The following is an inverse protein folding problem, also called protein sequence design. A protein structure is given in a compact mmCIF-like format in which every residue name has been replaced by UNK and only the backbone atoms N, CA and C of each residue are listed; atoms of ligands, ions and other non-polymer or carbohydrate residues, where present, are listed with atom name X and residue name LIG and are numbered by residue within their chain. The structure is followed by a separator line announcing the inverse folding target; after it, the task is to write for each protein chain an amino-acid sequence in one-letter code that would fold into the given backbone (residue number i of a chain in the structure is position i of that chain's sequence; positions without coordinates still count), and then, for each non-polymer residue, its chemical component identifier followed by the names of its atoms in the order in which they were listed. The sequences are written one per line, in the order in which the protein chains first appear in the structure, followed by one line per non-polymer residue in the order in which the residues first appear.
data_IF_900578032009
#
_entry.id   IF_900578032009
#
_cell.length_a   1.000
_cell.length_b   1.000
_cell.length_c   1.000
_cell.angle_alpha   90.00
_cell.angle_beta   90.00
_cell.angle_gamma   90.00
#
_symmetry.space_group_name_H-M   'P 1'
#
loop_
_entity.id
_entity.type
_entity.pdbx_description
1 polymer ?
#
# COMPACT_ATOMS: atom_id res chain seq x y z
N UNK A 1 -30.27 -25.33 10.31
CA UNK A 1 -28.96 -25.48 10.58
C UNK A 1 -28.40 -24.95 9.04
N UNK A 2 -28.75 -25.21 7.80
CA UNK A 2 -28.35 -24.73 6.62
C UNK A 2 -28.11 -22.99 7.01
N UNK A 3 -29.10 -22.29 6.77
CA UNK A 3 -28.80 -20.81 7.09
C UNK A 3 -27.32 -20.20 7.43
N UNK A 4 -26.60 -20.73 8.44
CA UNK A 4 -26.17 -20.61 9.55
C UNK A 4 -24.72 -20.67 8.46
N UNK A 5 -24.49 -22.27 8.29
CA UNK A 5 -23.79 -22.69 7.16
C UNK A 5 -23.46 -21.45 6.15
N UNK A 6 -24.56 -21.44 5.61
CA UNK A 6 -24.12 -20.34 4.38
C UNK A 6 -23.97 -19.14 4.33
N UNK A 7 -24.34 -18.88 5.85
CA UNK A 7 -24.12 -17.31 6.12
C UNK A 7 -22.40 -17.39 6.26
N UNK A 8 -21.84 -18.27 6.65
CA UNK A 8 -20.77 -18.60 6.93
C UNK A 8 -19.71 -18.82 5.80
N UNK A 9 -19.97 -19.23 4.88
CA UNK A 9 -19.59 -19.55 3.28
C UNK A 9 -19.10 -18.50 3.01
N UNK A 10 -20.65 -17.99 2.76
CA UNK A 10 -19.98 -16.29 2.04
C UNK A 10 -19.55 -15.18 2.72
N UNK A 11 -19.63 -15.40 4.07
CA UNK A 11 -18.38 -14.44 4.46
C UNK A 11 -16.91 -15.32 4.67
N UNK A 12 -16.69 -16.24 4.74
CA UNK A 12 -15.40 -16.85 4.09
C UNK A 12 -15.16 -16.67 3.15
N UNK A 13 -15.98 -16.88 1.98
CA UNK A 13 -15.40 -16.28 0.60
C UNK A 13 -15.47 -14.71 0.45
N UNK A 14 -15.91 -14.00 0.72
CA UNK A 14 -15.71 -12.41 0.92
C UNK A 14 -14.88 -11.87 1.81
N UNK A 15 -14.06 -12.30 2.76
CA UNK A 15 -13.17 -12.43 3.64
C UNK A 15 -11.53 -12.90 2.60
N UNK A 16 -12.41 -13.82 1.85
CA UNK A 16 -10.87 -14.28 0.83
C UNK A 16 -10.95 -13.57 -0.05
N UNK A 17 -11.83 -13.07 -0.95
CA UNK A 17 -11.88 -11.94 -1.80
C UNK A 17 -11.45 -10.57 -1.67
N UNK A 18 -11.74 -10.45 -0.56
CA UNK A 18 -11.42 -9.03 -0.20
C UNK A 18 -9.37 -9.59 0.50
N UNK A 19 -9.13 -10.50 0.92
CA UNK A 19 -8.07 -10.78 1.36
C UNK A 19 -7.15 -10.86 -0.13
N UNK A 20 -7.42 -11.38 -1.35
CA UNK A 20 -6.95 -11.55 -2.32
C UNK A 20 -7.21 -10.11 -3.19
N UNK A 21 -8.24 -9.39 -2.29
CA UNK A 21 -8.47 -8.01 -3.26
C UNK A 21 -7.96 -6.26 -2.90
N UNK A 22 -7.48 -6.85 -1.44
CA UNK A 22 -6.94 -5.61 -0.86
C UNK A 22 -6.34 -4.62 -1.56
N UNK A 23 -6.39 -3.54 -2.06
CA UNK A 23 -6.38 -2.74 -3.25
C UNK A 23 -4.70 -3.31 -3.45
N UNK A 24 -4.44 -4.00 -5.06
CA UNK A 24 -3.55 -4.42 -5.91
C UNK A 24 -2.45 -3.51 -5.43
N UNK A 25 -2.90 -2.06 -5.41
CA UNK A 25 -2.03 -0.97 -5.21
C UNK A 25 -0.97 -1.41 -4.04
N UNK A 26 -2.02 -1.32 -2.95
CA UNK A 26 -1.15 -1.79 -1.45
C UNK A 26 -0.42 -2.95 -1.53
N UNK A 27 -0.67 -3.72 -2.10
CA UNK A 27 0.17 -4.84 -2.21
C UNK A 27 1.57 -4.75 -3.24
N UNK A 28 1.48 -4.25 -4.15
CA UNK A 28 2.55 -3.49 -5.20
C UNK A 28 3.52 -2.87 -4.21
N UNK A 29 2.91 -1.84 -3.32
CA UNK A 29 3.76 -0.64 -2.63
C UNK A 29 4.39 -1.35 -1.23
N UNK A 30 3.35 -2.51 -0.55
CA UNK A 30 4.48 -3.00 0.32
C UNK A 30 5.21 -4.08 -0.35
N UNK A 31 5.21 -4.65 -1.98
CA UNK A 31 6.79 -5.43 -2.22
C UNK A 31 7.79 -4.32 -2.47
N UNK A 32 7.01 -3.12 -3.07
CA UNK A 32 8.07 -1.93 -3.48
C UNK A 32 9.35 -1.81 -2.00
N UNK A 33 8.23 -1.35 -0.81
CA UNK A 33 8.76 -0.98 0.32
C UNK A 33 9.70 -2.17 0.66
N UNK A 34 9.50 -3.29 0.55
CA UNK A 34 10.67 -4.35 1.18
C UNK A 34 11.48 -4.34 0.28
N UNK A 35 11.45 -3.96 -1.06
CA UNK A 35 12.80 -4.59 -1.82
C UNK A 35 13.36 -3.26 -1.88
N UNK A 36 12.60 -2.27 -1.60
CA UNK A 36 13.16 -0.85 -1.05
C UNK A 36 14.68 -0.80 0.40
N UNK A 37 13.85 -1.50 1.47
CA UNK A 37 14.36 -2.45 2.28
C UNK A 37 15.51 -3.15 2.03
N UNK A 38 15.70 -3.98 1.01
CA UNK A 38 16.79 -4.68 0.86
C UNK A 38 17.71 -3.99 0.38
N UNK A 39 17.43 -2.99 -0.62
CA UNK A 39 18.65 -1.84 -1.25
C UNK A 39 19.25 -1.71 -0.30
N UNK A 40 18.57 -0.44 0.72
CA UNK A 40 19.29 0.28 1.86
C UNK A 40 20.11 -0.91 2.24
N UNK A 41 19.61 -1.97 2.70
CA UNK A 41 20.90 -3.06 3.51
C UNK A 41 21.57 -3.22 2.55
N UNK A 42 22.01 -3.49 1.64
CA UNK A 42 22.89 -3.83 0.83
C UNK A 42 24.01 -2.51 0.96
N UNK A 43 23.56 -1.43 0.56
CA UNK A 43 24.25 -0.40 0.07
C UNK A 43 24.60 0.63 1.84
N UNK A 44 23.92 0.50 2.77
CA UNK A 44 24.16 1.01 3.88
C UNK A 44 24.91 0.15 4.91
N UNK A 45 24.14 -1.17 4.90
CA UNK A 45 24.53 -1.88 5.83
C UNK A 45 25.72 -2.64 5.42
N UNK A 46 26.03 -2.70 4.11
CA UNK A 46 27.17 -3.96 3.75
C UNK A 46 26.54 -5.28 3.73
N UNK A 47 25.46 -5.25 3.98
CA UNK A 47 25.29 -7.15 4.10
C UNK A 47 24.80 -7.85 2.70
N UNK A 48 25.53 -6.91 1.93
CA UNK A 48 26.10 -7.84 0.37
C UNK A 48 25.07 -9.11 0.14
N UNK A 49 25.25 -10.16 0.20
CA UNK A 49 24.57 -11.51 -0.18
C UNK A 49 23.67 -11.86 0.56
N UNK A 50 23.25 -10.83 2.05
CA UNK A 50 22.02 -11.52 3.18
C UNK A 50 21.25 -10.18 2.41
N UNK A 51 21.31 -9.22 1.71
CA UNK A 51 20.37 -8.12 1.50
C UNK A 51 19.02 -8.55 0.94
N UNK A 52 18.96 -9.60 0.23
CA UNK A 52 17.35 -10.43 -0.30
C UNK A 52 17.04 -10.67 0.81
N UNK A 53 17.17 -11.32 1.85
CA UNK A 53 16.59 -12.12 3.28
C UNK A 53 16.08 -11.33 3.92
N UNK A 54 16.46 -9.43 4.10
CA UNK A 54 15.80 -8.41 4.48
C UNK A 54 14.77 -8.10 4.23
N UNK A 55 14.87 -7.89 2.46
CA UNK A 55 13.53 -7.41 2.06
C UNK A 55 12.75 -8.75 2.04
N UNK A 56 13.35 -9.96 1.87
CA UNK A 56 12.10 -11.36 2.14
C UNK A 56 11.44 -10.93 3.69
N UNK A 57 12.57 -10.95 4.50
CA UNK A 57 11.50 -11.00 6.02
C UNK A 57 11.11 -10.01 6.22
N UNK A 58 10.96 -8.65 5.46
CA UNK A 58 10.23 -6.87 5.68
C UNK A 58 9.04 -7.33 5.12
N UNK A 59 9.21 -7.99 3.70
CA UNK A 59 7.86 -8.29 2.74
C UNK A 59 6.76 -9.37 3.92
N UNK A 60 7.05 -10.21 4.27
CA UNK A 60 6.53 -11.34 5.21
C UNK A 60 6.48 -10.54 6.32
N UNK A 61 6.80 -9.70 6.85
CA UNK A 61 6.32 -8.42 7.94
C UNK A 61 5.14 -7.96 7.71
N UNK A 62 5.35 -7.34 6.44
CA UNK A 62 4.51 -6.22 6.31
C UNK A 62 3.22 -7.16 5.67
N UNK A 63 3.26 -8.18 4.73
CA UNK A 63 1.85 -9.21 4.92
C UNK A 63 1.37 -9.74 6.14
N UNK A 64 2.39 -9.47 7.06
CA UNK A 64 1.00 -9.75 8.63
C UNK A 64 0.80 -8.61 8.96
N UNK A 65 1.44 -7.80 8.29
CA UNK A 65 0.88 -6.28 9.97
C UNK A 65 -0.50 -5.91 8.74
N UNK A 66 -0.51 -6.24 7.61
CA UNK A 66 -1.83 -6.00 6.51
C UNK A 66 -2.83 -6.62 7.32
N UNK A 67 -2.61 -7.01 8.05
CA UNK A 67 -4.25 -7.78 9.22
C UNK A 67 -4.34 -6.86 10.11
N UNK A 68 -3.86 -5.88 10.21
CA UNK A 68 -4.42 -4.55 11.18
C UNK A 68 -4.77 -3.37 10.27
N UNK A 69 -6.09 -3.34 10.57
CA UNK A 69 -6.73 -2.05 9.93
C UNK A 69 -5.55 -0.95 9.79
N UNK A 70 -5.83 -0.82 11.18
CA UNK A 70 -4.17 0.83 11.43
C UNK A 70 -3.33 0.78 10.83
N UNK A 71 -2.75 -0.27 10.63
CA UNK A 71 -1.31 -0.51 9.29
C UNK A 71 -1.66 0.19 8.26
N UNK A 72 -2.40 -0.95 7.83
CA UNK A 72 -3.28 -0.48 6.83
C UNK A 72 -3.76 1.20 6.11
N UNK A 73 -4.27 1.85 7.20
CA UNK A 73 -4.27 3.09 7.39
C UNK A 73 -3.72 4.30 7.35
N UNK A 74 -2.34 3.54 7.56
CA UNK A 74 -1.42 4.68 8.31
C UNK A 74 -0.26 4.21 6.50
N UNK A 75 -0.30 3.24 6.23
CA UNK A 75 0.39 3.26 5.32
C UNK A 75 -0.27 3.42 4.22
N UNK A 76 -1.77 3.83 3.57
CA UNK A 76 -2.54 3.90 2.35
C UNK A 76 -1.85 5.44 2.62
N UNK A 77 -1.71 5.92 3.52
CA UNK A 77 -2.24 7.67 3.78
C UNK A 77 -0.09 8.09 3.18
N UNK A 78 0.57 7.11 3.74
CA UNK A 78 2.04 7.32 3.41
C UNK A 78 2.16 7.27 2.23
N UNK A 79 1.67 6.26 1.41
CA UNK A 79 2.14 5.89 0.03
C UNK A 79 0.77 6.61 -1.02
N UNK A 80 0.11 7.47 -0.48
CA UNK A 80 -0.59 8.33 -1.15
C UNK A 80 0.18 9.94 -1.01
N UNK A 81 0.53 10.04 0.10
CA UNK A 81 1.93 11.63 0.17
C UNK A 81 3.02 11.08 -1.02
N UNK A 82 3.74 10.08 -0.54
CA UNK A 82 4.96 9.42 -1.30
C UNK A 82 4.59 9.72 -3.03
N UNK A 83 3.19 9.07 -3.65
CA UNK A 83 3.22 8.84 -4.98
C UNK A 83 3.15 10.57 -5.26
N UNK A 84 2.24 11.37 -4.49
CA UNK A 84 1.96 12.14 -4.90
C UNK A 84 3.31 13.48 -5.07
N UNK A 85 4.05 13.31 -3.78
CA UNK A 85 5.20 14.09 -3.99
C UNK A 85 6.14 13.73 -5.24
N UNK A 86 6.35 12.28 -5.55
CA UNK A 86 6.80 11.73 -6.17
C UNK A 86 6.46 11.68 -7.71
N UNK A 87 5.39 11.94 -8.31
CA UNK A 87 5.15 12.63 -9.64
C UNK A 87 4.79 14.38 -9.13
N UNK A 88 4.86 15.14 -8.48
CA UNK A 88 4.80 16.57 -8.12
C UNK A 88 6.43 16.86 -8.49
N UNK A 89 7.06 16.14 -8.03
CA UNK A 89 8.61 16.12 -8.38
C UNK A 89 9.17 15.90 -9.70
N UNK A 90 8.38 15.11 -10.03
CA UNK A 90 9.05 14.79 -11.68
C UNK A 90 8.00 16.44 -12.48
N UNK A 91 7.97 17.23 -12.47
CA UNK A 91 6.44 17.95 -12.92
C UNK A 91 7.54 19.64 -12.28
N UNK A 92 8.62 19.25 -11.82
CA UNK A 92 9.53 20.14 -11.45
C UNK A 92 10.29 21.38 -12.83
N UNK A 93 10.18 22.60 -13.07
CA UNK A 93 10.28 22.94 -13.72
C UNK A 93 11.94 23.65 -13.46
N UNK A 94 12.53 24.11 -14.33
CA UNK A 94 13.68 25.20 -13.99
C UNK A 94 13.55 26.47 -13.16
N UNK A 95 12.17 26.74 -13.31
CA UNK A 95 11.73 28.10 -12.45
C UNK A 95 10.88 27.33 -11.04
N UNK A 96 11.06 26.29 -10.36
CA UNK A 96 10.52 25.62 -9.03
C UNK A 96 8.84 25.75 -9.47
N UNK A 97 7.98 25.75 -8.24
CA UNK A 97 6.45 25.16 -8.60
C UNK A 97 5.80 26.19 -9.84
N UNK A 98 5.33 25.54 -10.86
CA UNK A 98 4.46 25.94 -11.30
C UNK A 98 3.29 25.83 -11.35
N UNK A 99 2.37 26.01 -12.60
CA UNK A 99 0.89 25.73 -12.34
C UNK A 99 0.75 24.50 -13.03
N UNK A 100 1.64 23.83 -13.78
CA UNK A 100 1.40 22.77 -14.21
C UNK A 100 1.85 21.32 -12.97
N UNK A 101 2.88 22.38 -11.81
CA UNK A 101 3.62 21.32 -10.71
C UNK A 101 2.44 21.04 -9.71
N UNK A 102 1.31 22.26 -9.74
CA UNK A 102 0.09 22.39 -8.92
C UNK A 102 -0.62 21.08 -8.93
N UNK A 103 -0.94 21.36 -10.97
CA UNK A 103 -1.80 20.23 -11.10
C UNK A 103 -1.52 19.06 -11.44
N UNK A 104 -0.31 18.85 -11.72
CA UNK A 104 -0.21 17.61 -11.18
C UNK A 104 -0.05 17.09 -9.57
N UNK A 105 0.06 17.79 -8.50
CA UNK A 105 -0.26 17.20 -7.21
C UNK A 105 -1.65 17.08 -6.78
N UNK A 106 -2.46 18.26 -7.37
CA UNK A 106 -3.71 17.61 -7.05
C UNK A 106 -4.05 16.40 -8.01
N UNK A 107 -3.93 16.14 -9.30
CA UNK A 107 -4.40 15.13 -10.34
C UNK A 107 -4.10 14.09 -9.44
N UNK A 108 -2.85 13.75 -9.08
CA UNK A 108 -2.69 12.81 -8.28
C UNK A 108 -2.86 12.39 -6.87
N UNK A 109 -3.56 13.47 -6.41
CA UNK A 109 -3.72 13.38 -4.97
C UNK A 109 -5.51 12.85 -5.16
N UNK A 110 -6.26 13.20 -6.43
CA UNK A 110 -7.41 12.85 -6.44
C UNK A 110 -7.37 11.10 -7.00
N UNK A 111 -6.60 10.95 -7.90
CA UNK A 111 -6.82 9.55 -8.46
C UNK A 111 -5.76 8.57 -7.43
N UNK A 112 -4.71 8.90 -6.78
CA UNK A 112 -4.00 7.86 -5.97
C UNK A 112 -5.12 7.87 -4.77
N UNK A 113 -5.45 8.72 -4.23
CA UNK A 113 -6.06 9.08 -2.80
C UNK A 113 -7.77 8.97 -3.41
N UNK A 114 -8.23 8.43 -4.19
CA UNK A 114 -9.14 7.67 -4.48
C UNK A 114 -9.07 6.35 -4.40
N UNK A 115 -8.28 5.97 -5.09
CA UNK A 115 -7.36 4.34 -5.32
C UNK A 115 -7.33 3.90 -3.51
N UNK A 116 -6.30 4.17 -2.79
CA UNK A 116 -6.00 4.15 -1.86
C UNK A 116 -7.12 4.13 -0.78
N UNK A 117 -8.09 5.80 -0.79
CA UNK A 117 -9.69 5.31 -0.13
C UNK A 117 -10.66 4.26 -0.34
N UNK A 118 -11.16 3.92 -1.39
CA UNK A 118 -11.47 2.57 -1.98
C UNK A 118 -10.83 1.62 -1.48
N UNK A 119 -9.51 1.28 -1.68
CA UNK A 119 -9.24 -0.01 -0.71
C UNK A 119 -9.19 0.21 0.81
N UNK A 120 -8.95 0.88 1.43
CA UNK A 120 -9.24 1.19 2.72
C UNK A 120 -10.52 1.23 2.99
N UNK A 121 -12.01 1.61 2.30
CA UNK A 121 -13.22 1.29 2.43
C UNK A 121 -13.22 -0.72 2.26
N UNK A 122 -13.00 -0.85 1.66
CA UNK A 122 -13.42 -2.67 1.58
C UNK A 122 -12.09 -2.74 2.48
N UNK A 123 -11.43 -2.82 3.28
CA UNK A 123 -11.03 -3.22 4.39
C UNK A 123 -11.22 -2.91 5.86
N UNK A 124 -12.09 -1.62 5.97
CA UNK A 124 -13.10 -0.99 7.05
C UNK A 124 -14.45 -1.83 7.26
N UNK A 125 -14.85 -2.22 5.84
CA UNK A 125 -15.86 -3.16 5.61
C UNK A 125 -15.90 -4.80 6.74
N UNK A 126 -14.26 -5.35 6.49
CA UNK A 126 -13.79 -6.65 6.51
C UNK A 126 -13.98 -6.45 8.43
N UNK A 127 -13.04 -6.07 8.87
CA UNK A 127 -12.50 -5.20 10.14
C UNK A 127 -13.80 -4.37 11.00
N UNK A 128 -14.55 -3.93 10.93
CA UNK A 128 -16.14 -2.80 11.27
C UNK A 128 -16.14 -4.51 11.93
N UNK A 129 -15.78 -5.28 11.86
CA UNK A 129 -17.16 -6.49 12.58
C UNK A 129 -15.80 -7.57 14.43
#
# INVERSE_FOLDING_TARGET
MNKKLESTMRRAVISERAQRGMSWLLFIEILWLAGTLGLVAYKFLNIGNWAWLVGGLAYFGFLWLRRYSLFCKVMSIIFTVYWVFGFTALSYSSYGISAMTIGVAVVSLIFIGGIHWRGLQEMDDLYAR
#
